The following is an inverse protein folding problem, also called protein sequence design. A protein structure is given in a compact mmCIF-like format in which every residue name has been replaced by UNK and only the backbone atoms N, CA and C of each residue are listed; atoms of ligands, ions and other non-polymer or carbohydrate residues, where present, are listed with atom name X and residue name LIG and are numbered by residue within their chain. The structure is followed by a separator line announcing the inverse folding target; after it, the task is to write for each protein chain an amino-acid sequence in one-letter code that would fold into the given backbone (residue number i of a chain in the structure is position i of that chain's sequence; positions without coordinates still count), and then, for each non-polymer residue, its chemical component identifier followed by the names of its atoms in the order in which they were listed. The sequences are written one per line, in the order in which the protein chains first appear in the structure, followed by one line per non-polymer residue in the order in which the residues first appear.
data_IF_024059856877
#
_entry.id   IF_024059856877
#
_cell.length_a   1.000
_cell.length_b   1.000
_cell.length_c   1.000
_cell.angle_alpha   90.00
_cell.angle_beta   90.00
_cell.angle_gamma   90.00
#
_symmetry.space_group_name_H-M   'P 1'
#
loop_
_entity.id
_entity.type
_entity.pdbx_description
1 polymer ?
#
# COMPACT_ATOMS: atom_id res chain seq x y z
N UNK A 1 22.76 20.99 -0.61
CA UNK A 1 21.68 20.62 -0.36
C UNK A 1 20.83 20.68 0.83
N UNK A 2 20.59 21.75 1.36
CA UNK A 2 19.50 21.30 2.72
C UNK A 2 18.21 20.88 2.50
N UNK A 3 18.04 19.43 3.05
CA UNK A 3 16.76 18.81 3.38
C UNK A 3 15.66 20.10 4.11
N UNK A 4 14.91 20.43 3.69
CA UNK A 4 14.20 21.09 4.66
C UNK A 4 12.65 20.25 4.36
N UNK A 5 12.47 19.70 5.52
CA UNK A 5 11.12 18.72 5.62
C UNK A 5 10.06 19.64 6.44
N UNK A 6 9.16 19.82 5.47
CA UNK A 6 7.80 20.45 5.82
C UNK A 6 7.12 19.10 6.76
N UNK A 7 6.46 19.40 8.04
CA UNK A 7 5.66 18.54 8.26
C UNK A 7 3.79 18.39 8.23
N UNK A 8 3.40 19.56 7.10
CA UNK A 8 2.21 19.61 6.98
C UNK A 8 1.90 18.80 5.51
N UNK A 9 3.46 18.49 4.66
CA UNK A 9 3.63 18.19 3.54
C UNK A 9 3.19 16.64 3.53
N UNK A 10 4.42 15.90 4.94
CA UNK A 10 3.83 14.74 5.46
C UNK A 10 2.82 14.58 6.33
N UNK A 11 2.01 15.28 6.62
CA UNK A 11 0.90 14.51 7.25
C UNK A 11 -0.15 14.60 5.78
N UNK A 12 0.09 15.68 4.73
CA UNK A 12 -0.72 15.32 3.79
C UNK A 12 -0.54 13.95 3.01
N UNK A 13 0.62 13.40 2.92
CA UNK A 13 0.70 12.36 2.28
C UNK A 13 0.58 11.28 2.78
N UNK A 14 0.86 11.36 4.20
CA UNK A 14 0.34 10.34 5.33
C UNK A 14 -1.35 10.02 5.24
N UNK A 15 -1.82 11.02 5.02
CA UNK A 15 -3.11 11.28 4.79
C UNK A 15 -4.15 10.31 3.93
N UNK A 16 -3.04 10.94 2.55
CA UNK A 16 -3.62 10.39 0.82
C UNK A 16 -3.01 8.66 1.16
N UNK A 17 -2.21 8.23 2.07
CA UNK A 17 -1.55 6.74 2.18
C UNK A 17 -3.09 6.05 2.78
N UNK A 18 -3.60 6.76 3.87
CA UNK A 18 -4.50 6.16 4.36
C UNK A 18 -5.62 6.00 3.86
N UNK A 19 -5.76 7.09 2.89
CA UNK A 19 -7.13 7.08 2.00
C UNK A 19 -6.85 6.14 1.14
N UNK A 20 -5.86 5.80 0.10
CA UNK A 20 -5.41 4.89 -0.59
C UNK A 20 -5.79 3.38 0.00
N UNK A 21 -5.48 3.19 1.74
CA UNK A 21 -5.67 1.96 2.12
C UNK A 21 -7.22 1.73 2.50
N UNK A 22 -7.62 2.67 2.80
CA UNK A 22 -9.30 2.54 3.05
C UNK A 22 -10.18 2.25 1.50
N UNK A 23 -9.73 2.83 0.50
CA UNK A 23 -9.84 1.97 -1.07
C UNK A 23 -9.63 0.66 -1.16
N UNK A 24 -8.36 0.18 -0.25
CA UNK A 24 -8.36 -1.29 -1.10
C UNK A 24 -9.34 -1.93 0.53
N UNK A 25 -10.07 -1.94 1.02
CA UNK A 25 -10.99 -2.43 1.52
C UNK A 25 -12.22 -1.95 1.45
N UNK A 26 -12.27 -1.12 0.68
CA UNK A 26 -13.79 -0.64 -0.22
C UNK A 26 -14.17 -1.90 -1.49
N UNK A 27 -15.13 -2.37 -1.14
CA UNK A 27 -15.54 -3.18 -2.57
C UNK A 27 -16.19 -2.21 -3.33
N UNK A 28 -16.71 -1.63 -3.25
CA UNK A 28 -17.25 -0.47 -4.07
C UNK A 28 -16.57 0.58 -4.85
N UNK A 29 -15.41 0.51 -4.27
CA UNK A 29 -14.34 1.13 -5.14
C UNK A 29 -13.08 0.34 -6.00
N UNK A 30 -12.89 -0.65 -5.50
CA UNK A 30 -12.44 -1.84 -5.60
C UNK A 30 -12.79 -3.29 -5.63
N UNK A 31 -13.25 -3.91 -6.57
CA UNK A 31 -14.02 -4.69 -6.39
C UNK A 31 -13.53 -5.62 -6.49
N UNK A 32 -14.15 -7.22 -6.26
CA UNK A 32 -13.44 -8.49 -6.79
C UNK A 32 -13.48 -8.76 -8.40
N UNK A 33 -12.36 -9.04 -8.32
CA UNK A 33 -11.86 -9.92 -9.94
C UNK A 33 -13.41 -10.40 -10.19
N UNK A 34 -13.51 -11.79 -9.63
CA UNK A 34 -14.71 -12.58 -9.95
C UNK A 34 -14.22 -13.53 -10.59
N UNK A 35 -13.10 -14.02 -10.75
CA UNK A 35 -12.43 -14.72 -11.66
C UNK A 35 -13.40 -16.16 -11.62
N UNK A 36 -13.84 -16.45 -10.91
CA UNK A 36 -14.32 -17.84 -10.55
C UNK A 36 -16.42 -18.49 -11.35
N UNK A 37 -16.58 -17.20 -11.54
CA UNK A 37 -17.67 -16.48 -12.57
C UNK A 37 -17.15 -17.09 -14.10
N UNK A 38 -15.82 -16.85 -14.54
CA UNK A 38 -15.01 -16.84 -15.38
C UNK A 38 -14.56 -18.83 -15.94
N UNK A 39 -14.31 -18.89 -14.70
CA UNK A 39 -13.33 -20.31 -14.63
C UNK A 39 -14.57 -21.56 -14.49
N UNK A 40 -15.89 -20.59 -14.14
CA UNK A 40 -17.10 -21.76 -14.18
C UNK A 40 -17.97 -21.95 -15.78
N UNK A 41 -17.78 -20.77 -16.10
CA UNK A 41 -18.43 -20.86 -17.60
C UNK A 41 -17.85 -21.51 -18.68
N UNK A 42 -16.70 -21.01 -18.19
CA UNK A 42 -15.63 -21.55 -19.78
C UNK A 42 -14.91 -22.87 -19.26
N UNK A 43 -15.27 -23.41 -17.90
CA UNK A 43 -14.63 -25.13 -17.11
C UNK A 43 -14.15 -25.72 -18.71
N UNK A 44 -12.84 -26.39 -18.23
CA UNK A 44 -11.82 -27.05 -19.41
C UNK A 44 -11.12 -26.16 -20.26
N UNK A 45 -11.46 -25.28 -20.49
CA UNK A 45 -10.96 -24.07 -21.42
C UNK A 45 -9.18 -23.29 -20.85
N UNK A 46 -8.67 -23.36 -22.01
CA UNK A 46 -7.22 -22.41 -21.61
C UNK A 46 -7.40 -21.33 -20.74
N UNK A 47 -8.41 -20.52 -21.18
CA UNK A 47 -8.31 -19.25 -21.00
C UNK A 47 -9.12 -19.58 -18.89
N UNK A 48 -10.27 -20.35 -18.47
CA UNK A 48 -10.45 -20.64 -17.52
C UNK A 48 -9.30 -21.29 -16.63
N UNK A 49 -8.33 -21.99 -16.94
CA UNK A 49 -7.02 -22.49 -16.66
C UNK A 49 -6.03 -21.36 -16.30
N UNK A 50 -6.04 -20.32 -17.05
CA UNK A 50 -5.23 -18.87 -16.90
C UNK A 50 -5.53 -17.69 -15.95
N UNK A 51 -7.26 -18.35 -15.52
CA UNK A 51 -7.79 -17.21 -14.64
C UNK A 51 -7.84 -18.04 -13.06
N UNK A 52 -7.81 -19.27 -13.08
CA UNK A 52 -7.59 -20.07 -11.53
C UNK A 52 -6.50 -19.18 -10.69
N UNK A 53 -6.81 -18.63 -9.46
CA UNK A 53 -5.89 -18.22 -8.80
C UNK A 53 -6.01 -16.97 -8.60
N UNK A 54 -6.85 -16.43 -9.91
CA UNK A 54 -6.59 -14.82 -9.87
C UNK A 54 -7.30 -14.13 -8.78
N UNK A 55 -8.15 -14.60 -8.01
CA UNK A 55 -9.18 -13.98 -6.95
C UNK A 55 -8.25 -14.27 -5.67
N UNK A 56 -7.91 -15.54 -5.22
CA UNK A 56 -6.93 -15.26 -4.22
C UNK A 56 -5.74 -14.25 -4.06
N UNK A 57 -4.89 -14.32 -5.16
CA UNK A 57 -4.08 -13.48 -5.90
C UNK A 57 -4.27 -12.35 -5.98
N UNK A 58 -5.49 -11.60 -6.06
CA UNK A 58 -5.77 -10.23 -5.63
C UNK A 58 -6.05 -9.93 -4.99
N UNK A 59 -6.85 -10.38 -3.92
CA UNK A 59 -6.68 -10.68 -2.23
C UNK A 59 -5.98 -10.00 -1.81
N UNK A 60 -4.43 -11.20 -1.97
CA UNK A 60 -3.54 -10.65 -1.14
C UNK A 60 -2.96 -9.93 -1.69
N UNK A 61 -2.60 -9.76 -2.94
CA UNK A 61 -2.18 -7.69 -3.72
C UNK A 61 -2.95 -7.61 -2.40
N UNK A 62 -4.35 -6.97 -2.81
CA UNK A 62 -4.87 -6.11 -1.82
C UNK A 62 -4.28 -5.71 -0.57
N UNK A 63 -4.40 -6.98 0.24
CA UNK A 63 -4.14 -7.21 1.82
C UNK A 63 -1.94 -6.45 1.78
N UNK A 64 -1.21 -7.01 1.22
CA UNK A 64 -0.20 -6.40 1.12
C UNK A 64 -0.12 -4.67 0.66
N UNK A 65 -0.81 -4.28 0.10
CA UNK A 65 -0.88 -3.31 -0.39
C UNK A 65 -1.42 -1.88 0.78
N UNK A 66 -2.50 -2.51 1.26
CA UNK A 66 -3.27 -2.23 2.49
C UNK A 66 -1.97 -2.12 3.16
N UNK A 67 -1.50 -3.01 3.86
CA UNK A 67 -0.40 -2.82 5.51
C UNK A 67 0.49 -1.89 4.73
N UNK A 68 1.06 -1.93 3.51
CA UNK A 68 2.04 -1.05 2.93
C UNK A 68 1.64 0.74 3.52
N UNK A 69 0.51 1.10 2.69
CA UNK A 69 0.33 2.31 3.46
C UNK A 69 -0.26 2.54 4.02
N UNK A 70 -1.21 1.78 5.18
CA UNK A 70 -0.97 2.03 6.39
C UNK A 70 0.22 2.17 7.53
N UNK A 71 1.23 1.40 6.82
CA UNK A 71 2.71 1.73 7.91
C UNK A 71 3.41 2.95 7.24
N UNK A 72 3.46 3.46 6.20
CA UNK A 72 4.41 4.52 5.74
C UNK A 72 3.25 5.81 5.96
N UNK A 73 2.24 5.56 6.01
CA UNK A 73 1.29 6.63 6.21
C UNK A 73 1.43 6.84 7.63
N UNK A 74 1.41 5.89 8.74
CA UNK A 74 1.69 5.73 10.35
C UNK A 74 2.84 6.45 10.69
N UNK A 75 4.25 6.15 9.81
CA UNK A 75 5.18 7.06 9.66
C UNK A 75 5.38 8.25 9.48
N UNK A 76 4.85 8.63 8.24
CA UNK A 76 4.82 10.06 8.05
C UNK A 76 4.33 10.48 8.89
N UNK A 77 2.85 10.44 9.39
CA UNK A 77 2.24 10.92 10.70
C UNK A 77 2.92 11.06 11.86
N UNK A 78 3.54 9.71 12.47
CA UNK A 78 4.27 10.23 13.62
C UNK A 78 5.93 10.97 13.65
N UNK A 79 6.38 11.10 12.10
CA UNK A 79 7.38 12.06 11.90
C UNK A 79 7.12 13.47 11.59
N UNK A 80 5.83 13.90 11.52
CA UNK A 80 5.40 15.15 11.18
C UNK A 80 4.59 15.75 12.66
N UNK A 81 4.40 14.73 13.54
CA UNK A 81 4.16 15.08 15.65
C UNK A 81 5.34 15.65 15.68
N UNK A 82 6.48 14.36 15.15
CA UNK A 82 7.64 14.45 15.95
C UNK A 82 8.87 15.10 15.95
N UNK A 83 8.71 16.06 14.65
CA UNK A 83 9.63 16.54 14.06
C UNK A 83 9.70 18.08 14.33
N UNK A 84 10.87 18.46 14.82
CA UNK A 84 11.14 19.90 15.39
C UNK A 84 12.39 20.93 15.05
N UNK A 85 12.28 20.37 13.68
CA UNK A 85 12.77 21.41 12.92
C UNK A 85 13.80 21.46 12.13
N UNK A 86 14.79 20.69 12.66
CA UNK A 86 16.34 20.13 12.59
C UNK A 86 16.72 19.05 13.04
N UNK A 87 15.29 18.17 13.17
CA UNK A 87 15.96 16.74 13.68
C UNK A 87 16.33 15.41 12.39
N UNK A 88 17.37 15.19 12.53
CA UNK A 88 18.11 14.90 10.85
C UNK A 88 18.16 13.24 11.63
N UNK A 89 17.70 12.76 12.71
CA UNK A 89 17.45 11.36 13.16
C UNK A 89 16.26 11.46 12.66
N UNK A 90 15.26 11.73 12.76
CA UNK A 90 14.17 11.22 11.64
C UNK A 90 14.03 11.21 10.59
N UNK A 91 14.84 12.36 10.06
CA UNK A 91 14.92 12.11 8.23
C UNK A 91 15.62 10.84 8.21
N UNK A 92 16.77 10.36 9.16
CA UNK A 92 16.87 9.47 8.82
C UNK A 92 16.81 8.09 9.06
N UNK A 93 15.61 8.06 9.82
CA UNK A 93 15.11 6.77 9.95
C UNK A 93 13.47 6.70 8.70
N UNK A 94 12.97 7.50 8.16
CA UNK A 94 12.60 8.07 7.29
C UNK A 94 13.94 7.37 5.74
N UNK A 95 14.74 7.50 5.65
CA UNK A 95 15.65 7.33 4.99
C UNK A 95 15.91 5.93 4.67
N UNK A 96 16.16 5.08 6.28
CA UNK A 96 16.26 3.90 6.76
C UNK A 96 15.30 2.90 5.99
N UNK A 97 13.83 3.28 5.46
CA UNK A 97 13.01 2.54 5.38
C UNK A 97 13.31 1.33 4.33
N UNK A 98 14.33 2.63 3.04
CA UNK A 98 15.03 2.07 2.38
C UNK A 98 14.06 1.22 0.67
N UNK A 99 14.28 0.29 0.46
CA UNK A 99 13.74 -0.08 -1.19
C UNK A 99 12.54 -1.14 -0.46
N UNK A 100 11.58 -0.95 -0.11
CA UNK A 100 10.11 -1.37 0.34
C UNK A 100 10.05 -2.81 -0.59
N UNK A 101 10.14 -2.82 -1.75
CA UNK A 101 10.14 -3.74 -2.70
C UNK A 101 11.66 -5.35 -2.05
N UNK A 102 12.03 -5.21 -1.60
CA UNK A 102 13.36 -5.60 -0.94
C UNK A 102 12.95 -6.19 0.32
N UNK A 103 11.50 -6.77 1.11
CA UNK A 103 10.76 -7.64 1.68
C UNK A 103 10.99 -9.01 1.93
N UNK A 104 12.88 -8.80 1.95
CA UNK A 104 13.31 -10.35 1.59
C UNK A 104 13.21 -11.24 3.51
N UNK A 105 12.42 -12.16 3.32
CA UNK A 105 12.55 -13.05 4.48
C UNK A 105 11.38 -12.41 5.50
#
# INVERSE_FOLDING_TARGET
MTFEVQPSSLKDAASALKGLAGDLSNADVIPHLGADRGVSAMSGSAVAKAMEGADPASSQAKTVLKSRFDGIGGLLYATAEQFKGTDVDLARKLDGIGDLNNAAV
#
